data_IF_507917625046
#
_entry.id   IF_507917625046
#
_cell.length_a   1.000
_cell.length_b   1.000
_cell.length_c   1.000
_cell.angle_alpha   90.00
_cell.angle_beta   90.00
_cell.angle_gamma   90.00
#
_symmetry.space_group_name_H-M   'P 1'
#
loop_
_entity.id
_entity.type
_entity.pdbx_description
1 polymer ?
#
# COMPACT_ATOMS: atom_id res chain seq x y z
N UNK A 1 -8.73 10.08 0.75
CA UNK A 1 -7.90 9.07 -0.30
C UNK A 1 -8.71 7.74 -0.51
N UNK A 2 -9.33 7.41 -1.79
CA UNK A 2 -9.69 6.50 -2.22
C UNK A 2 -9.02 4.99 -1.80
N UNK A 3 -8.00 4.88 -1.74
CA UNK A 3 -7.58 3.91 -1.08
C UNK A 3 -7.83 3.28 0.54
N UNK A 4 -8.70 4.73 0.87
CA UNK A 4 -9.22 4.13 2.51
C UNK A 4 -10.39 3.36 1.76
N UNK A 5 -11.30 3.34 0.96
CA UNK A 5 -12.45 2.82 1.28
C UNK A 5 -12.36 1.31 0.19
N UNK A 6 -10.74 0.76 -0.04
CA UNK A 6 -10.50 -0.42 -0.25
C UNK A 6 -10.76 -1.18 0.71
N UNK A 7 -11.45 -2.52 0.30
CA UNK A 7 -12.07 -3.61 1.31
C UNK A 7 -11.16 -4.70 0.65
N UNK A 8 -10.41 -5.39 1.71
CA UNK A 8 -9.00 -6.07 1.30
C UNK A 8 -9.71 -7.27 1.82
N UNK A 9 -10.00 -8.71 1.01
CA UNK A 9 -10.39 -10.31 1.13
C UNK A 9 -9.54 -10.68 1.80
N UNK A 10 -9.18 -12.07 2.15
CA UNK A 10 -8.32 -13.14 2.72
C UNK A 10 -7.28 -13.76 1.32
N UNK A 11 -7.86 -13.26 0.32
CA UNK A 11 -6.78 -13.91 -0.64
C UNK A 11 -6.09 -12.54 -1.16
N UNK A 12 -6.13 -11.50 -0.54
CA UNK A 12 -5.55 -10.23 -0.77
C UNK A 12 -6.32 -9.34 -1.62
N UNK A 13 -7.08 -9.67 -2.52
CA UNK A 13 -8.33 -8.91 -3.43
C UNK A 13 -8.68 -7.69 -2.87
N UNK A 14 -8.63 -6.23 -3.38
CA UNK A 14 -8.29 -4.94 -2.78
C UNK A 14 -9.82 -4.64 -4.13
N UNK A 15 -10.71 -4.52 -3.22
CA UNK A 15 -11.76 -4.01 -3.90
C UNK A 15 -12.30 -2.70 -3.67
N UNK A 16 -12.04 -1.38 -4.43
CA UNK A 16 -12.99 -0.06 -3.93
C UNK A 16 -14.34 0.17 -4.91
N UNK A 17 -15.20 0.05 -3.73
CA UNK A 17 -16.76 0.21 -4.00
C UNK A 17 -17.01 1.27 -5.22
N UNK A 18 -16.65 2.24 -4.75
CA UNK A 18 -16.84 3.75 -5.42
C UNK A 18 -16.10 3.56 -6.97
N UNK A 19 -15.48 2.83 -7.32
CA UNK A 19 -14.61 2.66 -8.75
C UNK A 19 -14.90 1.44 -9.19
N UNK A 20 -15.79 0.38 -8.61
CA UNK A 20 -16.19 -0.58 -9.08
C UNK A 20 -15.00 -1.57 -9.40
N UNK A 21 -14.23 -1.37 -8.78
CA UNK A 21 -12.57 -1.93 -9.55
C UNK A 21 -11.48 -2.69 -8.49
N UNK A 22 -11.23 -4.07 -8.76
CA UNK A 22 -10.91 -4.71 -7.79
C UNK A 22 -9.45 -4.49 -8.07
N UNK A 23 -8.06 -5.17 -7.25
CA UNK A 23 -7.23 -5.05 -7.61
C UNK A 23 -6.30 -6.46 -6.84
N UNK A 24 -5.21 -6.90 -7.50
CA UNK A 24 -5.07 -8.19 -6.76
C UNK A 24 -3.55 -7.64 -5.95
N UNK A 25 -3.34 -7.58 -4.58
CA UNK A 25 -2.24 -7.48 -3.92
C UNK A 25 -1.63 -8.66 -3.62
N UNK A 26 -0.24 -8.17 -3.25
CA UNK A 26 0.46 -9.23 -2.76
C UNK A 26 0.87 -8.95 -1.21
N UNK A 27 1.56 -9.80 -0.61
CA UNK A 27 1.62 -9.58 1.06
C UNK A 27 2.37 -8.11 1.47
N UNK A 28 3.15 -8.13 0.71
CA UNK A 28 3.64 -6.11 0.70
C UNK A 28 2.80 -4.95 0.70
N UNK A 29 2.40 -5.26 -0.73
CA UNK A 29 1.05 -4.06 -0.79
C UNK A 29 -0.03 -4.53 0.13
N UNK A 30 -0.79 -5.00 0.28
CA UNK A 30 -1.68 -5.07 1.52
C UNK A 30 -1.10 -4.71 2.57
N UNK A 31 -0.24 -4.54 3.04
CA UNK A 31 0.67 -4.72 4.52
C UNK A 31 0.82 -2.59 4.17
N UNK A 32 1.60 -2.27 3.12
CA UNK A 32 1.38 -0.63 2.58
C UNK A 32 0.53 -0.10 3.07
N UNK A 33 -0.84 -0.86 2.14
CA UNK A 33 -2.44 -0.25 2.14
C UNK A 33 -3.14 0.01 3.58
N UNK A 34 -3.06 -1.08 4.67
CA UNK A 34 -3.29 -1.10 5.80
C UNK A 34 -2.36 -0.44 6.39
N UNK A 35 -0.95 0.13 6.72
CA UNK A 35 -0.26 1.45 7.35
C UNK A 35 -0.58 3.01 6.73
N UNK A 36 -1.34 2.48 5.48
CA UNK A 36 -1.75 4.14 4.36
C UNK A 36 -3.30 3.96 5.55
N UNK A 37 -3.77 3.42 5.59
CA UNK A 37 -5.58 3.58 6.54
C UNK A 37 -4.76 3.98 7.83
N UNK A 38 -4.21 3.18 8.51
CA UNK A 38 -3.47 4.03 10.19
C UNK A 38 -3.15 5.39 9.84
N UNK A 39 -2.83 6.38 8.67
CA UNK A 39 -2.74 7.63 8.34
C UNK A 39 -0.86 7.33 8.80
N UNK A 40 -0.11 6.21 8.52
CA UNK A 40 1.09 6.23 8.34
C UNK A 40 1.77 7.10 7.30
N UNK A 41 2.65 7.99 7.48
CA UNK A 41 3.67 8.92 6.42
C UNK A 41 4.61 7.87 5.73
N UNK A 42 4.84 7.99 4.29
CA UNK A 42 5.74 7.20 3.41
C UNK A 42 6.71 6.97 4.44
N UNK A 43 7.32 7.86 4.79
CA UNK A 43 8.74 7.35 5.66
C UNK A 43 8.58 6.28 6.86
N UNK A 44 7.57 6.33 7.57
CA UNK A 44 7.36 5.49 9.03
C UNK A 44 6.64 4.47 8.11
N UNK A 45 6.25 4.44 7.00
CA UNK A 45 6.12 2.65 6.16
C UNK A 45 7.08 2.40 5.94
N UNK A 46 8.14 2.88 5.20
CA UNK A 46 9.62 2.27 4.84
C UNK A 46 10.15 1.88 6.21
N UNK A 47 10.23 2.61 6.90
CA UNK A 47 10.69 2.38 8.36
C UNK A 47 10.28 1.22 8.94
N UNK A 48 9.09 0.83 9.18
CA UNK A 48 8.06 0.05 9.62
C UNK A 48 8.56 -1.34 8.52
N UNK A 49 8.61 -1.46 7.74
CA UNK A 49 8.76 -2.49 6.27
C UNK A 49 10.22 -3.12 6.38
N UNK A 50 10.90 -2.18 6.47
CA UNK A 50 12.15 -2.11 6.84
C UNK A 50 12.80 -3.36 8.36
N UNK A 51 12.07 -2.61 9.18
CA UNK A 51 12.22 -3.44 10.49
C UNK A 51 11.67 -4.66 10.44
N UNK A 52 10.25 -4.73 9.75
CA UNK A 52 9.70 -6.15 9.61
C UNK A 52 10.11 -6.99 8.77
N UNK A 53 10.72 -6.64 7.94
CA UNK A 53 11.27 -7.74 6.62
C UNK A 53 12.77 -7.63 7.02
N UNK A 54 13.53 -6.94 7.63
CA UNK A 54 14.66 -7.12 8.13
C UNK A 54 15.72 -6.59 6.49
N UNK A 55 14.81 -6.47 6.04
CA UNK A 55 15.82 -5.35 4.13
C UNK A 55 16.26 -4.43 4.88
N UNK A 56 17.28 -3.77 3.39
CA UNK A 56 17.60 -2.52 3.58
C UNK A 56 16.81 -1.06 3.48
N UNK A 57 16.80 -0.20 4.05
CA UNK A 57 15.84 0.73 4.01
C UNK A 57 16.02 0.98 2.69
N UNK A 58 16.82 1.19 1.95
CA UNK A 58 17.04 2.20 0.61
C UNK A 58 16.18 1.16 -0.11
N UNK A 59 16.23 -0.50 -0.08
CA UNK A 59 15.42 -0.89 -0.85
C UNK A 59 13.97 -0.99 -0.89
N UNK A 60 13.69 -1.17 0.31
CA UNK A 60 12.29 -1.22 1.13
C UNK A 60 11.85 0.72 0.46
N UNK A 61 12.67 1.70 0.18
CA UNK A 61 11.98 2.80 0.44
C UNK A 61 11.60 2.66 -1.32
N UNK A 62 12.41 2.15 -2.39
CA UNK A 62 12.49 1.61 -3.79
C UNK A 62 10.91 1.63 -4.04
N UNK A 63 10.71 0.15 -3.13
CA UNK A 63 9.50 -0.52 -3.50
C UNK A 63 8.33 -0.18 -3.33
N UNK A 64 8.44 0.88 -2.08
CA UNK A 64 7.35 1.59 -1.14
C UNK A 64 6.90 2.47 -2.43
N UNK A 65 7.96 3.22 -2.48
CA UNK A 65 7.80 4.51 -3.85
C UNK A 65 7.21 4.16 -4.99
N UNK A 66 7.91 2.85 -5.74
CA UNK A 66 6.87 2.64 -6.79
C UNK A 66 5.69 2.38 -6.71
N UNK A 67 5.31 1.54 -5.46
CA UNK A 67 3.91 1.35 -5.19
C UNK A 67 3.09 2.82 -5.02
N UNK A 68 3.60 3.98 -4.23
CA UNK A 68 2.91 4.80 -4.26
C UNK A 68 2.48 5.33 -5.60
N UNK A 69 3.23 5.75 -6.43
CA UNK A 69 3.47 6.21 -7.94
C UNK A 69 2.21 5.57 -8.41
N UNK A 70 2.12 3.78 -8.63
CA UNK A 70 1.30 2.85 -8.90
C UNK A 70 0.11 3.99 -8.27
N UNK A 71 -0.74 3.87 -6.88
CA UNK A 71 -1.81 4.31 -6.23
C UNK A 71 -1.98 5.92 -6.68
N UNK A 72 -1.41 6.69 -6.95
CA UNK A 72 -1.36 8.10 -8.10
C UNK A 72 -1.97 7.86 -9.19
N UNK A 73 -1.36 7.50 -9.97
CA UNK A 73 -1.76 7.03 -11.18
C UNK A 73 -2.89 6.39 -11.19
N UNK A 74 -3.32 5.73 -10.08
CA UNK A 74 -4.90 4.96 -10.09
C UNK A 74 -5.83 5.97 -9.44
N UNK A 75 -4.95 7.14 -9.15
CA UNK A 75 -5.94 8.29 -8.59
C UNK A 75 -6.36 7.74 -7.23
N UNK A 76 -5.82 6.59 -6.30
CA UNK A 76 -6.26 6.23 -5.11
C UNK A 76 -5.63 7.10 -4.04
N UNK A 77 -4.57 7.98 -4.23
CA UNK A 77 -3.72 8.56 -3.26
C UNK A 77 -3.10 9.99 -4.12
N UNK A 78 -3.56 11.21 -2.73
CA UNK A 78 -2.72 12.39 -3.59
C UNK A 78 -1.55 12.35 -3.76
#
# INVERSE_FOLDING_TARGET
>A
MLINEMVIDENNMGFIPSLGTSFQLNSTAKRIVELIKEGKTKEEIVKILSEESGEDWRKVYIDVEDFFIKLKVYGLIQ
#
